data_IF_322335871737
#
_entry.id   IF_322335871737
#
_cell.length_a   1.000
_cell.length_b   1.000
_cell.length_c   1.000
_cell.angle_alpha   90.00
_cell.angle_beta   90.00
_cell.angle_gamma   90.00
#
_symmetry.space_group_name_H-M   'P 1'
#
loop_
_entity.id
_entity.type
_entity.pdbx_description
1 polymer ?
#
# COMPACT_ATOMS: atom_id res chain seq x y z
N UNK A 1 16.36 5.63 -8.94
CA UNK A 1 15.69 4.96 -8.34
C UNK A 1 14.45 3.92 -9.18
N UNK A 2 15.22 2.75 -9.05
CA UNK A 2 14.43 1.96 -10.39
C UNK A 2 12.82 2.14 -10.23
N UNK A 3 11.90 1.83 -11.51
CA UNK A 3 10.82 1.61 -11.78
C UNK A 3 10.66 0.04 -11.66
N UNK A 4 10.01 -0.04 -11.16
CA UNK A 4 9.03 -1.53 -10.73
C UNK A 4 8.20 -1.80 -11.78
N UNK A 5 7.87 -3.09 -12.84
CA UNK A 5 7.19 -3.69 -13.52
C UNK A 5 6.63 -4.54 -12.58
N UNK A 6 5.03 -4.36 -12.47
CA UNK A 6 4.02 -5.59 -11.95
C UNK A 6 4.02 -6.23 -13.14
N UNK A 7 4.46 -7.42 -12.61
CA UNK A 7 4.46 -8.98 -13.82
C UNK A 7 3.18 -9.08 -14.75
N UNK A 8 1.88 -8.55 -14.09
CA UNK A 8 1.01 -8.85 -14.79
C UNK A 8 0.39 -7.73 -15.59
N UNK A 9 0.04 -8.27 -16.83
CA UNK A 9 -0.74 -6.85 -17.48
C UNK A 9 -2.78 -7.05 -17.58
N UNK A 10 -3.29 -5.88 -17.95
CA UNK A 10 -4.24 -5.40 -17.48
C UNK A 10 -4.99 -5.52 -19.43
N UNK A 11 -5.93 -5.88 -19.28
CA UNK A 11 -6.64 -6.16 -20.78
C UNK A 11 -7.36 -4.53 -21.07
N UNK A 12 -7.51 -3.72 -19.83
CA UNK A 12 -8.38 -2.52 -19.45
C UNK A 12 -7.59 -1.60 -18.84
N UNK A 13 -7.86 -0.23 -19.06
CA UNK A 13 -7.12 0.82 -18.56
C UNK A 13 -7.60 0.78 -17.11
N UNK A 14 -9.17 0.75 -16.71
CA UNK A 14 -9.64 0.79 -15.45
C UNK A 14 -9.36 -0.07 -14.61
N UNK A 15 -8.88 -1.40 -15.23
CA UNK A 15 -7.95 -2.36 -14.58
C UNK A 15 -6.76 -1.88 -13.93
N UNK A 16 -5.96 -1.75 -14.87
CA UNK A 16 -4.71 -0.86 -14.31
C UNK A 16 -4.68 -0.01 -13.74
N UNK A 17 -5.83 0.91 -13.90
CA UNK A 17 -5.74 2.29 -12.49
C UNK A 17 -6.07 1.96 -11.03
N UNK A 18 -6.96 0.60 -11.04
CA UNK A 18 -6.74 0.17 -9.91
C UNK A 18 -5.98 -0.72 -9.46
N UNK A 19 -5.49 -1.63 -9.78
CA UNK A 19 -3.96 -1.83 -9.51
C UNK A 19 -3.26 -1.07 -8.92
N UNK A 20 -3.00 -0.37 -9.54
CA UNK A 20 -2.09 1.06 -9.31
C UNK A 20 -2.22 1.84 -8.51
N UNK A 21 -3.64 2.02 -8.08
CA UNK A 21 -4.25 2.62 -6.84
C UNK A 21 -3.51 1.54 -5.32
N UNK A 22 -4.55 0.32 -6.12
CA UNK A 22 -3.44 -0.56 -4.39
C UNK A 22 -2.62 -1.05 -4.39
N UNK A 23 -1.36 -0.83 -5.59
CA UNK A 23 -0.20 -1.07 -5.11
C UNK A 23 0.31 0.54 -4.67
N UNK A 24 0.01 1.16 -5.14
CA UNK A 24 0.61 2.72 -4.06
C UNK A 24 0.39 2.85 -2.52
N UNK A 25 -1.20 2.08 -2.55
CA UNK A 25 -1.57 2.16 -1.09
C UNK A 25 -0.71 0.91 -0.10
N UNK A 26 -0.56 -0.08 -0.57
CA UNK A 26 0.06 -1.14 0.23
C UNK A 26 1.63 -1.13 -0.17
N UNK A 27 2.07 -0.69 -0.82
CA UNK A 27 3.95 -0.65 -0.92
C UNK A 27 3.96 0.32 -0.35
N UNK A 28 3.46 1.68 -0.55
CA UNK A 28 3.55 2.87 0.69
C UNK A 28 3.63 2.07 1.85
N UNK A 29 2.47 1.43 2.73
CA UNK A 29 2.39 1.14 4.21
C UNK A 29 3.65 -0.12 4.15
N UNK A 30 3.95 -0.52 3.46
CA UNK A 30 5.04 -1.81 3.51
C UNK A 30 6.37 -0.95 3.39
N UNK A 31 6.36 -0.29 2.78
CA UNK A 31 7.74 0.53 2.86
C UNK A 31 8.22 1.39 4.21
N UNK A 32 6.87 2.36 4.74
CA UNK A 32 7.30 3.10 5.91
C UNK A 32 6.55 2.36 7.09
N UNK A 33 7.59 3.03 8.08
CA UNK A 33 7.87 2.02 9.15
C UNK A 33 7.42 3.23 10.36
N UNK A 34 6.46 2.81 11.10
CA UNK A 34 5.72 3.41 12.18
C UNK A 34 7.54 4.30 12.87
N UNK A 35 7.32 5.13 13.14
CA UNK A 35 8.17 6.45 13.97
C UNK A 35 9.25 5.85 13.28
N UNK A 36 9.43 5.48 11.86
CA UNK A 36 10.68 5.77 11.45
C UNK A 36 10.72 6.28 9.76
N UNK A 37 11.61 5.80 9.09
CA UNK A 37 11.59 6.00 7.84
C UNK A 37 10.01 6.20 6.72
N UNK A 38 9.84 7.05 6.23
CA UNK A 38 8.23 7.08 5.65
C UNK A 38 9.11 7.26 4.06
N UNK A 39 7.78 6.46 3.19
CA UNK A 39 7.60 6.52 1.54
C UNK A 39 6.29 6.50 1.14
N UNK A 40 6.50 7.54 -0.36
CA UNK A 40 5.14 7.40 -0.92
C UNK A 40 5.79 6.49 -2.12
N UNK A 41 4.63 6.36 -2.72
CA UNK A 41 4.82 4.88 -3.77
C UNK A 41 4.44 6.13 -5.10
N UNK A 42 4.98 6.58 -6.19
CA UNK A 42 4.57 6.97 -7.75
C UNK A 42 4.09 5.36 -8.18
N UNK A 43 3.25 6.02 -8.98
CA UNK A 43 2.75 4.76 -10.11
C UNK A 43 2.59 4.98 -11.56
N UNK A 44 2.75 4.56 -12.06
CA UNK A 44 2.81 5.09 -13.67
C UNK A 44 2.00 3.99 -14.62
N UNK A 45 1.05 4.43 -15.37
CA UNK A 45 0.58 2.93 -16.34
C UNK A 45 0.80 3.25 -17.78
N UNK A 46 0.86 2.68 -18.27
CA UNK A 46 1.80 2.35 -19.70
C UNK A 46 0.48 1.47 -20.53
N UNK A 47 0.46 2.25 -21.91
CA UNK A 47 -0.04 0.85 -22.97
C UNK A 47 1.34 0.63 -23.61
N UNK A 48 1.27 -1.05 -23.65
CA UNK A 48 2.20 -1.40 -24.59
C UNK A 48 1.51 -2.87 -25.64
N UNK A 49 1.70 -3.20 -26.35
CA UNK A 49 1.24 -4.10 -27.09
C UNK A 49 -0.25 -4.08 -27.21
N UNK A 50 -0.96 -3.59 -27.05
CA UNK A 50 -2.46 -3.26 -26.49
C UNK A 50 -2.74 -3.05 -25.36
N UNK A 51 -1.57 -4.15 -24.04
CA UNK A 51 -1.99 -4.22 -23.25
C UNK A 51 -1.60 -2.93 -22.20
N UNK A 52 -2.20 -2.95 -20.74
CA UNK A 52 -1.67 -1.65 -19.80
C UNK A 52 -0.69 -2.31 -18.87
N UNK A 53 0.23 -1.78 -18.13
CA UNK A 53 1.53 -1.94 -17.93
C UNK A 53 1.45 -1.18 -16.87
N UNK A 54 1.73 -1.50 -15.13
CA UNK A 54 1.53 -0.82 -13.84
C UNK A 54 3.28 -0.94 -13.88
N UNK A 55 4.07 0.36 -13.68
CA UNK A 55 5.30 0.58 -12.91
C UNK A 55 4.88 1.24 -11.83
N UNK A 56 5.82 1.09 -10.85
CA UNK A 56 5.85 1.79 -9.18
C UNK A 56 7.40 1.96 -8.96
N UNK A 57 7.61 2.91 -7.90
CA UNK A 57 8.89 3.16 -7.52
C UNK A 57 8.47 3.84 -5.89
N UNK A 58 9.55 3.28 -5.38
CA UNK A 58 9.42 4.07 -3.78
C UNK A 58 9.98 5.62 -3.54
N UNK A 59 9.27 6.36 -3.37
CA UNK A 59 10.01 7.53 -3.11
C UNK A 59 10.20 7.68 -1.62
N UNK A 60 11.29 8.27 -0.90
CA UNK A 60 11.31 8.65 0.33
C UNK A 60 11.05 10.16 0.57
N UNK A 61 10.36 10.40 1.33
CA UNK A 61 9.63 11.52 2.13
C UNK A 61 9.88 12.08 3.37
N UNK A 62 10.75 11.05 4.14
CA UNK A 62 11.21 12.02 5.39
C UNK A 62 10.76 11.03 6.32
N UNK A 63 11.53 11.30 7.87
CA UNK A 63 11.27 10.60 8.97
C UNK A 63 10.00 11.00 10.02
N UNK A 64 9.33 10.13 10.41
CA UNK A 64 8.30 10.37 11.54
C UNK A 64 9.09 10.20 12.73
N UNK A 65 9.38 10.92 13.11
CA UNK A 65 9.20 11.02 14.37
C UNK A 65 8.09 10.56 15.36
N UNK A 66 8.08 9.33 15.99
CA UNK A 66 8.08 9.28 17.34
C UNK A 66 7.61 10.00 18.32
N UNK A 67 6.74 10.47 19.15
CA UNK A 67 6.15 11.63 20.15
C UNK A 67 7.51 11.75 20.60
N UNK A 68 8.05 12.89 20.41
CA UNK A 68 9.43 13.53 20.97
C UNK A 68 9.08 14.28 22.40
N UNK A 69 9.13 14.11 23.40
CA UNK A 69 8.86 14.72 24.86
C UNK A 69 7.60 14.55 25.20
N UNK A 70 7.34 13.77 26.52
CA UNK A 70 6.49 14.07 27.74
C UNK A 70 4.96 13.56 27.09
N UNK A 71 4.86 12.55 26.91
CA UNK A 71 3.49 11.43 26.90
C UNK A 71 3.01 11.54 28.34
N UNK A 72 1.79 12.29 28.60
CA UNK A 72 0.70 12.07 29.87
C UNK A 72 -0.49 11.77 29.48
N UNK A 73 -0.74 10.62 28.25
CA UNK A 73 -1.48 10.54 27.54
C UNK A 73 -1.79 9.31 26.62
N UNK A 74 -0.74 8.53 27.36
CA UNK A 74 -0.69 6.81 26.90
C UNK A 74 -2.64 6.50 27.44
N UNK A 75 -3.62 6.67 27.15
CA UNK A 75 -4.35 5.97 26.63
C UNK A 75 -4.49 4.53 26.83
N UNK A 76 -4.92 3.53 27.77
CA UNK A 76 -4.70 2.46 27.17
C UNK A 76 -5.32 1.64 26.70
N UNK A 77 -6.13 2.31 25.74
CA UNK A 77 -7.57 1.35 25.07
C UNK A 77 -7.62 1.81 23.36
N UNK A 78 -6.36 0.96 22.35
CA UNK A 78 -7.20 0.74 21.52
C UNK A 78 -8.54 0.19 21.13
N UNK A 79 -9.48 0.60 20.44
CA UNK A 79 -10.53 0.66 20.56
C UNK A 79 -10.83 -0.67 19.68
N UNK A 80 -11.33 -1.95 19.74
CA UNK A 80 -11.51 -3.35 19.44
C UNK A 80 -12.94 -2.88 18.88
N UNK A 81 -12.78 -3.17 17.31
CA UNK A 81 -13.16 -3.35 16.17
C UNK A 81 -13.65 -5.34 16.20
N UNK A 82 -14.21 -5.90 17.22
CA UNK A 82 -14.54 -7.51 17.26
C UNK A 82 -15.85 -7.06 15.60
N UNK A 83 -15.01 -8.39 14.80
CA UNK A 83 -15.88 -9.07 13.58
C UNK A 83 -15.52 -8.89 12.68
N UNK A 84 -14.75 -10.56 12.27
CA UNK A 84 -14.34 -11.53 11.54
C UNK A 84 -14.12 -12.88 11.15
N UNK A 85 -15.29 -13.19 12.16
CA UNK A 85 -15.17 -14.87 11.57
C UNK A 85 -15.47 -15.51 10.69
N UNK A 86 -14.60 -15.73 9.73
CA UNK A 86 -14.60 -16.58 8.39
C UNK A 86 -15.15 -18.03 8.75
N UNK A 87 -16.37 -18.39 8.61
CA UNK A 87 -17.31 -20.19 8.40
C UNK A 87 -16.49 -20.43 7.32
N UNK A 88 -15.85 -21.58 7.56
CA UNK A 88 -15.60 -22.50 6.11
C UNK A 88 -16.60 -22.73 5.63
N UNK A 89 -17.15 -22.91 3.99
CA UNK A 89 -17.38 -23.78 3.65
C UNK A 89 -17.23 -24.96 3.20
N UNK A 90 -17.64 -25.93 3.61
CA UNK A 90 -17.44 -27.64 3.77
C UNK A 90 -18.59 -27.55 2.13
N UNK A 91 -17.75 -28.30 1.17
CA UNK A 91 -18.76 -29.03 -0.03
C UNK A 91 -18.39 -30.05 0.91
N UNK A 92 -19.55 -31.10 0.31
CA UNK A 92 -19.96 -32.73 0.66
C UNK A 92 -18.80 -33.44 0.80
#
# INVERSE_FOLDING_TARGET
MEWVKLQTSFDSEVKASKAAKIVSTTEARLASQPRGPQYYVETKIEKVNEKWHVYWRKVFIGYEAGCGGGCKSCKDKSPQPDKGKVIPFKLK
#
